data_IF_676118423328
#
_entry.id   IF_676118423328
#
_cell.length_a   1.000
_cell.length_b   1.000
_cell.length_c   1.000
_cell.angle_alpha   90.00
_cell.angle_beta   90.00
_cell.angle_gamma   90.00
#
_symmetry.space_group_name_H-M   'P 1'
#
loop_
_entity.id
_entity.type
_entity.pdbx_description
1 polymer ?
#
# COMPACT_ATOMS: atom_id res chain seq x y z
N UNK A 1 6.32 -0.43 -27.34
CA UNK A 1 8.29 -0.74 -26.81
C UNK A 1 8.37 -0.15 -25.50
N UNK A 2 8.05 -1.05 -24.54
CA UNK A 2 8.26 -0.86 -23.35
C UNK A 2 9.28 -0.90 -22.89
N UNK A 3 10.13 -0.05 -22.62
CA UNK A 3 11.81 -0.40 -22.07
C UNK A 3 11.78 0.84 -20.71
N UNK A 4 12.71 0.29 -20.19
CA UNK A 4 13.35 0.73 -18.92
C UNK A 4 14.46 0.66 -18.90
N UNK A 5 15.15 2.05 -18.48
CA UNK A 5 16.53 2.58 -18.31
C UNK A 5 17.34 1.88 -16.96
N UNK A 6 18.20 1.32 -16.68
CA UNK A 6 19.47 1.15 -15.64
C UNK A 6 20.49 2.00 -15.76
N UNK A 7 19.70 2.85 -13.95
CA UNK A 7 21.01 3.59 -13.47
C UNK A 7 21.24 3.31 -12.39
N UNK A 8 22.52 3.75 -12.37
CA UNK A 8 23.53 3.79 -10.66
C UNK A 8 23.45 4.89 -10.23
N UNK A 9 22.57 4.98 -9.45
CA UNK A 9 21.95 6.30 -8.67
C UNK A 9 22.96 7.03 -7.58
N UNK A 10 23.27 7.64 -7.55
CA UNK A 10 24.18 8.52 -5.92
C UNK A 10 23.38 9.91 -5.36
N UNK A 11 23.04 9.75 -4.68
CA UNK A 11 21.65 10.87 -4.07
C UNK A 11 22.65 11.95 -3.96
N UNK A 12 23.77 11.70 -2.93
CA UNK A 12 24.51 12.91 -2.10
C UNK A 12 25.60 12.69 -2.47
N UNK A 13 26.77 13.43 -2.83
CA UNK A 13 28.51 13.68 -2.87
C UNK A 13 29.38 12.03 -2.60
N UNK A 14 28.76 11.49 -1.10
CA UNK A 14 29.91 10.18 -1.08
C UNK A 14 29.00 9.50 -0.19
N UNK A 15 27.58 9.12 -1.82
CA UNK A 15 26.59 8.45 -1.17
C UNK A 15 27.34 7.18 -1.61
N UNK A 16 26.79 5.73 -1.23
CA UNK A 16 26.67 4.27 -1.70
C UNK A 16 25.90 4.54 -3.31
N UNK A 17 26.29 3.99 -4.27
CA UNK A 17 25.57 3.87 -5.62
C UNK A 17 24.15 2.93 -5.19
N UNK A 18 23.68 3.31 -5.60
CA UNK A 18 22.34 2.36 -5.59
C UNK A 18 22.11 1.65 -7.15
N UNK A 19 21.36 0.51 -7.32
CA UNK A 19 20.85 0.23 -8.89
C UNK A 19 19.52 0.97 -8.87
N UNK A 20 19.11 1.21 -9.44
CA UNK A 20 17.87 1.67 -9.81
C UNK A 20 17.34 1.92 -11.45
N UNK A 21 15.76 1.78 -11.39
CA UNK A 21 14.97 1.55 -12.82
C UNK A 21 14.29 2.82 -13.05
N UNK A 22 14.41 3.07 -13.92
CA UNK A 22 13.95 4.29 -14.60
C UNK A 22 12.65 3.98 -15.65
N UNK A 23 11.34 4.08 -15.13
CA UNK A 23 10.37 3.94 -15.80
C UNK A 23 9.61 5.14 -16.23
N UNK A 24 9.71 5.09 -17.91
CA UNK A 24 8.95 5.91 -18.36
C UNK A 24 7.46 6.32 -18.51
N UNK A 25 6.98 8.01 -17.49
CA UNK A 25 5.39 7.84 -17.31
C UNK A 25 5.36 9.12 -18.24
N UNK A 26 4.06 9.05 -18.71
CA UNK A 26 3.54 9.76 -19.34
C UNK A 26 2.62 10.14 -18.62
N UNK A 27 1.89 11.77 -18.59
CA UNK A 27 1.08 12.05 -18.08
C UNK A 27 -0.29 11.85 -17.93
N UNK A 28 -1.17 11.58 -16.82
CA UNK A 28 -2.14 10.61 -16.85
C UNK A 28 -2.61 12.16 -15.95
N UNK A 29 -2.72 13.09 -15.61
CA UNK A 29 -3.03 14.32 -15.16
C UNK A 29 -3.15 13.97 -13.39
N UNK A 30 -2.63 12.91 -12.93
CA UNK A 30 -2.20 12.48 -11.72
C UNK A 30 -0.64 12.75 -10.75
N UNK A 31 0.18 12.21 -12.37
CA UNK A 31 1.67 12.87 -11.64
C UNK A 31 2.20 13.37 -12.84
N UNK A 32 3.34 13.99 -13.21
CA UNK A 32 4.04 14.91 -13.60
C UNK A 32 4.78 13.63 -14.49
N UNK A 33 4.74 14.08 -16.07
CA UNK A 33 5.30 13.41 -16.84
C UNK A 33 6.82 13.14 -16.58
N UNK A 34 7.57 12.21 -17.02
CA UNK A 34 8.87 12.13 -16.33
C UNK A 34 9.23 10.80 -16.26
N UNK A 35 9.90 10.72 -15.44
CA UNK A 35 10.11 8.99 -14.73
C UNK A 35 10.32 8.87 -13.50
N UNK A 36 9.46 7.56 -13.21
CA UNK A 36 9.96 7.19 -11.96
C UNK A 36 11.00 6.31 -11.88
N UNK A 37 11.58 7.10 -10.21
CA UNK A 37 12.28 6.07 -10.07
C UNK A 37 12.74 5.39 -9.17
N UNK A 38 12.43 3.80 -9.57
CA UNK A 38 12.67 2.61 -8.68
C UNK A 38 13.85 2.25 -8.37
N UNK A 39 14.78 1.95 -6.94
CA UNK A 39 15.49 1.59 -6.40
C UNK A 39 15.02 0.51 -6.67
N UNK A 40 16.31 -0.78 -7.05
CA UNK A 40 16.01 -2.32 -7.15
C UNK A 40 17.09 -3.07 -5.66
N UNK A 41 16.06 -3.72 -5.38
CA UNK A 41 17.09 -4.55 -4.35
C UNK A 41 18.17 -5.15 -4.81
N UNK A 42 19.34 -5.13 -3.60
CA UNK A 42 20.32 -5.93 -3.49
C UNK A 42 20.10 -7.48 -3.43
N UNK A 43 21.20 -8.53 -2.95
CA UNK A 43 21.06 -9.83 -2.83
C UNK A 43 20.92 -9.51 -1.49
N UNK A 44 21.57 -8.97 -1.02
CA UNK A 44 21.42 -8.61 0.40
C UNK A 44 19.76 -8.41 1.29
N UNK A 45 19.25 -7.17 0.19
CA UNK A 45 17.51 -7.02 0.48
C UNK A 45 16.70 -7.79 0.32
N UNK A 46 16.93 -9.24 -0.27
CA UNK A 46 16.39 -10.42 -0.91
C UNK A 46 16.12 -11.45 0.39
N UNK A 47 14.84 -11.55 0.98
CA UNK A 47 14.62 -12.28 2.04
C UNK A 47 14.69 -13.90 1.63
N UNK A 48 15.30 -14.52 2.14
CA UNK A 48 15.35 -16.34 1.36
C UNK A 48 14.39 -16.91 1.93
N UNK A 49 13.59 -16.66 3.37
CA UNK A 49 12.46 -17.31 3.60
C UNK A 49 11.33 -17.24 2.77
N UNK A 50 11.12 -16.54 2.09
CA UNK A 50 10.10 -15.55 1.54
C UNK A 50 10.40 -16.60 -0.20
N UNK A 51 11.39 -16.99 -0.69
CA UNK A 51 11.61 -17.79 -2.00
C UNK A 51 11.10 -19.43 -1.41
N UNK A 52 11.46 -19.43 -0.28
CA UNK A 52 11.29 -20.94 -0.07
C UNK A 52 9.78 -21.38 0.45
N UNK A 53 9.12 -20.30 1.56
CA UNK A 53 7.71 -20.73 1.22
C UNK A 53 6.61 -20.50 -0.10
N UNK A 54 7.48 -19.51 -0.80
CA UNK A 54 6.36 -20.10 -2.54
C UNK A 54 6.70 -21.85 -2.98
N UNK A 55 7.05 -22.23 -2.82
CA UNK A 55 7.95 -23.52 -3.24
C UNK A 55 6.86 -24.57 -2.42
N UNK A 56 6.24 -24.45 -1.53
CA UNK A 56 5.16 -25.18 -0.95
C UNK A 56 4.09 -24.63 -1.01
N UNK A 57 3.43 -24.07 -2.00
CA UNK A 57 2.09 -23.72 -2.44
C UNK A 57 1.87 -24.96 -3.47
N UNK A 58 1.08 -25.97 -3.29
CA UNK A 58 0.59 -26.62 -3.54
C UNK A 58 -0.48 -26.10 -4.61
N UNK A 59 -0.55 -25.70 -5.75
CA UNK A 59 -1.59 -25.13 -6.67
C UNK A 59 -2.49 -26.11 -7.52
N UNK A 60 -2.82 -27.14 -6.59
CA UNK A 60 -3.99 -28.20 -7.02
C UNK A 60 -5.23 -27.42 -6.43
N UNK A 61 -5.51 -26.25 -6.26
CA UNK A 61 -6.21 -25.67 -5.84
C UNK A 61 -7.27 -25.55 -6.90
N UNK A 62 -8.48 -26.36 -6.55
CA UNK A 62 -10.07 -26.96 -6.77
C UNK A 62 -10.21 -25.51 -7.66
N UNK A 63 -10.38 -25.62 -8.51
CA UNK A 63 -11.11 -24.22 -9.50
C UNK A 63 -12.08 -23.19 -9.01
N UNK A 64 -13.07 -24.17 -8.02
CA UNK A 64 -14.18 -23.89 -7.38
C UNK A 64 -13.76 -22.78 -6.16
N UNK A 65 -12.70 -23.26 -5.57
CA UNK A 65 -12.01 -22.07 -4.54
C UNK A 65 -11.73 -20.79 -4.46
N UNK A 66 -11.03 -20.79 -6.35
CA UNK A 66 -10.42 -19.62 -6.78
C UNK A 66 -11.56 -18.59 -7.25
N UNK A 67 -13.27 -19.13 -7.62
CA UNK A 67 -14.11 -18.54 -8.21
C UNK A 67 -14.59 -18.16 -6.96
N UNK A 68 -14.69 -18.76 -5.62
CA UNK A 68 -15.58 -18.00 -4.64
C UNK A 68 -14.74 -16.82 -4.29
N UNK A 69 -12.84 -16.99 -4.00
CA UNK A 69 -12.13 -16.25 -3.62
C UNK A 69 -12.28 -15.14 -4.26
N UNK A 70 -12.08 -15.06 -5.87
CA UNK A 70 -12.60 -13.91 -6.82
C UNK A 70 -13.77 -13.21 -6.65
N UNK A 71 -15.29 -13.98 -6.05
CA UNK A 71 -16.50 -12.96 -5.49
C UNK A 71 -16.52 -12.51 -4.65
N UNK A 72 -15.28 -13.26 -3.61
CA UNK A 72 -15.05 -12.20 -2.25
C UNK A 72 -14.83 -11.04 -2.85
N UNK A 73 -13.32 -11.39 -2.92
CA UNK A 73 -12.57 -9.86 -3.62
C UNK A 73 -13.50 -8.72 -4.11
N UNK A 74 -14.27 -9.15 -4.99
CA UNK A 74 -14.86 -8.31 -5.84
C UNK A 74 -15.67 -7.83 -4.89
N UNK A 75 -16.59 -8.23 -3.77
CA UNK A 75 -17.14 -7.77 -2.95
C UNK A 75 -16.41 -6.54 -1.90
N UNK A 76 -15.29 -6.84 -1.37
CA UNK A 76 -14.26 -5.69 -0.78
C UNK A 76 -13.65 -4.87 -1.37
N UNK A 77 -13.51 -5.05 -2.73
CA UNK A 77 -12.58 -3.95 -3.85
C UNK A 77 -13.59 -2.64 -3.75
N UNK A 78 -13.28 -1.72 -2.56
CA UNK A 78 -13.24 -0.56 -2.76
C UNK A 78 -12.85 0.46 -4.28
N UNK A 79 -13.52 0.63 -5.21
CA UNK A 79 -13.27 0.95 -6.60
C UNK A 79 -13.25 2.69 -6.70
N UNK A 80 -12.98 3.43 -5.75
CA UNK A 80 -12.78 4.81 -5.46
C UNK A 80 -11.16 4.83 -4.63
N UNK A 81 -10.22 3.79 -4.36
CA UNK A 81 -9.08 3.93 -4.06
C UNK A 81 -8.47 5.25 -4.67
N UNK A 82 -8.63 6.11 -4.25
CA UNK A 82 -7.51 7.28 -4.25
C UNK A 82 -6.44 7.12 -3.41
N UNK A 83 -5.03 7.57 -3.92
CA UNK A 83 -3.78 8.05 -3.25
C UNK A 83 -4.02 9.13 -2.15
N UNK A 84 -3.94 8.51 -1.00
CA UNK A 84 -4.06 9.74 -0.37
C UNK A 84 -5.13 10.29 0.71
N UNK A 85 -6.38 9.39 0.26
CA UNK A 85 -7.44 8.93 0.88
C UNK A 85 -7.70 8.01 2.49
N UNK A 86 -6.49 7.58 2.64
CA UNK A 86 -6.63 7.30 4.22
C UNK A 86 -5.15 7.85 4.66
N UNK A 87 -5.96 8.64 5.92
CA UNK A 87 -4.49 9.25 6.73
C UNK A 87 -3.83 8.34 7.44
N UNK A 88 -2.86 9.36 8.07
CA UNK A 88 -2.34 8.60 9.65
C UNK A 88 -2.73 9.03 10.88
N UNK A 89 -3.51 7.92 11.20
CA UNK A 89 -3.93 8.37 12.46
C UNK A 89 -3.33 9.29 13.68
N UNK A 90 -1.89 8.24 13.95
CA UNK A 90 -1.12 8.69 14.71
C UNK A 90 -0.71 10.43 14.40
N UNK A 91 -0.23 10.34 13.59
CA UNK A 91 0.05 12.00 13.06
C UNK A 91 -1.55 13.03 13.01
N UNK A 92 -2.13 12.78 12.61
CA UNK A 92 -3.72 13.69 12.84
C UNK A 92 -3.37 13.85 14.40
N UNK A 93 -3.68 12.59 15.75
CA UNK A 93 -3.83 12.67 16.92
C UNK A 93 -2.69 13.58 17.06
N UNK A 94 -1.61 13.86 17.22
CA UNK A 94 -0.20 14.41 17.27
C UNK A 94 -0.72 15.91 17.02
N UNK A 95 -0.87 15.82 15.78
CA UNK A 95 -1.51 17.46 15.59
C UNK A 95 -2.42 18.10 16.00
N UNK A 96 -3.76 17.59 16.48
CA UNK A 96 -4.59 17.69 17.61
C UNK A 96 -4.09 18.47 18.46
N UNK A 97 -3.45 17.51 19.32
CA UNK A 97 -2.88 17.90 20.63
C UNK A 97 -1.75 18.90 20.61
N UNK A 98 -1.32 19.41 19.54
CA UNK A 98 -0.29 20.60 19.10
C UNK A 98 -1.76 21.75 19.02
N UNK A 99 -2.60 21.77 17.96
CA UNK A 99 -3.77 22.84 18.06
C UNK A 99 -4.42 22.58 19.49
N UNK A 100 -4.69 22.07 20.09
CA UNK A 100 -5.27 21.86 21.76
C UNK A 100 -4.55 23.06 22.69
N UNK A 101 -3.14 22.38 22.24
CA UNK A 101 -2.11 23.20 22.95
C UNK A 101 -1.83 24.89 22.55
N UNK A 102 -1.93 24.80 21.74
CA UNK A 102 -1.69 26.51 20.55
C UNK A 102 -3.23 27.34 21.20
N UNK A 103 -4.10 26.27 20.57
CA UNK A 103 -5.55 27.46 21.06
C UNK A 103 -6.03 27.68 22.89
N UNK A 104 -5.36 26.68 23.45
CA UNK A 104 -5.59 26.67 25.33
C UNK A 104 -6.82 25.63 25.20
N UNK A 105 -7.18 25.35 24.63
CA UNK A 105 -8.45 24.11 24.18
C UNK A 105 -7.88 22.59 25.77
N UNK A 106 -8.80 22.62 26.92
CA UNK A 106 -8.58 21.73 27.49
C UNK A 106 -8.53 20.23 26.79
N UNK A 107 -9.42 19.84 26.23
CA UNK A 107 -9.99 18.80 25.27
C UNK A 107 -9.62 18.79 23.66
N UNK A 108 -8.88 17.44 23.38
CA UNK A 108 -8.66 17.60 22.16
C UNK A 108 -9.58 16.95 21.18
N UNK A 109 -9.39 17.34 19.64
CA UNK A 109 -10.34 16.50 18.76
C UNK A 109 -10.47 14.81 18.64
N UNK A 110 -11.39 14.64 19.05
CA UNK A 110 -11.22 13.02 18.54
C UNK A 110 -11.36 12.57 16.82
N UNK A 111 -10.35 12.59 16.47
CA UNK A 111 -9.52 11.81 15.17
C UNK A 111 -10.44 10.18 15.00
N UNK A 112 -11.04 10.23 14.07
CA UNK A 112 -11.47 8.71 13.48
C UNK A 112 -10.19 8.21 12.91
N UNK A 113 -9.79 7.06 13.30
CA UNK A 113 -9.36 5.89 12.72
C UNK A 113 -9.99 5.31 10.87
N UNK A 114 -9.16 6.10 10.02
CA UNK A 114 -9.60 5.78 8.95
C UNK A 114 -8.98 4.28 8.45
N UNK A 115 -7.78 4.12 8.99
CA UNK A 115 -6.94 2.69 9.01
C UNK A 115 -7.91 1.35 9.17
N UNK A 116 -8.55 1.44 10.37
CA UNK A 116 -9.40 0.37 10.43
C UNK A 116 -10.52 -0.30 9.12
N UNK A 117 -10.62 -1.35 9.12
CA UNK A 117 -11.74 -2.11 8.12
C UNK A 117 -13.17 -1.64 8.51
N UNK A 118 -14.19 -1.20 7.94
CA UNK A 118 -15.74 -0.60 8.01
C UNK A 118 -15.74 -2.21 8.99
N UNK A 119 -16.30 -2.09 10.14
CA UNK A 119 -17.05 -3.08 10.72
C UNK A 119 -18.49 -3.51 10.44
N UNK A 120 -19.12 -2.99 9.39
CA UNK A 120 -20.31 -3.49 9.01
C UNK A 120 -20.06 -4.10 7.31
N UNK A 121 -19.20 -4.22 6.76
CA UNK A 121 -18.60 -4.66 5.70
C UNK A 121 -18.35 -6.35 5.89
N UNK A 122 -17.76 -6.61 7.07
CA UNK A 122 -17.40 -7.96 7.01
C UNK A 122 -18.13 -8.16 7.71
N UNK A 123 -18.79 -8.22 8.69
CA UNK A 123 -19.85 -8.83 9.16
C UNK A 123 -21.44 -9.53 8.24
N UNK A 124 -21.86 -8.97 7.15
CA UNK A 124 -22.68 -8.68 6.30
C UNK A 124 -22.04 -10.37 5.52
N UNK A 125 -21.01 -10.60 5.45
CA UNK A 125 -20.64 -12.02 4.88
C UNK A 125 -20.16 -13.10 5.71
N UNK A 126 -20.14 -12.51 6.74
CA UNK A 126 -20.05 -13.66 7.89
C UNK A 126 -21.30 -14.33 8.41
N UNK A 127 -22.42 -13.31 8.57
CA UNK A 127 -23.94 -13.63 8.60
C UNK A 127 -24.15 -14.52 7.59
N UNK A 128 -23.62 -14.95 6.37
CA UNK A 128 -24.31 -15.31 5.12
C UNK A 128 -24.07 -16.85 4.98
N UNK A 129 -22.80 -16.96 6.04
CA UNK A 129 -22.10 -18.46 6.05
C UNK A 129 -22.98 -19.44 6.98
N UNK A 130 -23.84 -19.14 7.86
CA UNK A 130 -25.12 -19.83 8.72
C UNK A 130 -26.30 -20.21 8.09
N UNK A 131 -26.82 -20.19 6.92
CA UNK A 131 -27.71 -20.61 6.08
C UNK A 131 -27.84 -21.63 4.91
#
# INVERSE_FOLDING_TARGET
MNRVMLCSVVWRKMGKPRLSALIPHLEDGTYPNGFFLKPLPYSEEIRSEVQNNLKSFDNSETEGKARTAMSLIKSFTNPDFVVGSIRNPKLDTEWAAVEALALQRTDMEKIKDETMPPSHGVKRILDMDDD
#
